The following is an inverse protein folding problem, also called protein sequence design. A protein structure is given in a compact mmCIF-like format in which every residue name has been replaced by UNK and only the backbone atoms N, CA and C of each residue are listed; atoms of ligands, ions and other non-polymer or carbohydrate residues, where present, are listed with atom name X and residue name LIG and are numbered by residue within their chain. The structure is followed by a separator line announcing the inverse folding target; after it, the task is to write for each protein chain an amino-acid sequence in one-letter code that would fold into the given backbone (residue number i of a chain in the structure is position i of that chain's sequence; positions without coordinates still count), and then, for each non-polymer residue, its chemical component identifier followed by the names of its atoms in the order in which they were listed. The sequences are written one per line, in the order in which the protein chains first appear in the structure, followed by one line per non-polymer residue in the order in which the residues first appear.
data_IF_686715227375
#
_entry.id   IF_686715227375
#
_cell.length_a   1.000
_cell.length_b   1.000
_cell.length_c   1.000
_cell.angle_alpha   90.00
_cell.angle_beta   90.00
_cell.angle_gamma   90.00
#
_symmetry.space_group_name_H-M   'P 1'
#
loop_
_entity.id
_entity.type
_entity.pdbx_description
1 polymer ?
#
# COMPACT_ATOMS: atom_id res chain seq x y z
N UNK A 1 -13.25 17.68 -4.78
CA UNK A 1 -12.04 18.31 -5.42
C UNK A 1 -11.69 16.70 -6.77
N UNK A 2 -11.49 16.72 -7.78
CA UNK A 2 -11.74 16.07 -9.08
C UNK A 2 -10.60 15.19 -8.98
N UNK A 3 -10.19 13.70 -9.21
CA UNK A 3 -9.34 12.90 -10.00
C UNK A 3 -9.89 12.50 -10.71
N UNK A 4 -9.00 12.16 -11.79
CA UNK A 4 -9.23 11.33 -12.91
C UNK A 4 -7.88 10.63 -13.64
N UNK A 5 -8.32 9.55 -14.38
CA UNK A 5 -7.70 8.42 -14.86
C UNK A 5 -7.92 7.99 -15.51
N UNK A 6 -6.87 7.47 -16.53
CA UNK A 6 -7.50 6.92 -18.05
C UNK A 6 -6.54 5.87 -17.96
N UNK A 7 -6.48 4.79 -19.38
CA UNK A 7 -5.70 3.90 -19.96
C UNK A 7 -5.48 3.96 -21.59
N UNK A 8 -4.53 4.00 -21.79
CA UNK A 8 -4.60 4.04 -23.50
C UNK A 8 -3.93 2.53 -23.86
N UNK A 9 -4.62 1.59 -24.64
CA UNK A 9 -3.99 0.55 -25.00
C UNK A 9 -2.63 0.72 -25.86
N UNK A 10 -2.05 -0.13 -26.05
CA UNK A 10 -0.49 0.15 -26.53
C UNK A 10 -0.39 -1.48 -27.76
N UNK A 11 -0.94 -2.34 -26.80
CA UNK A 11 -0.50 -3.92 -27.44
C UNK A 11 -0.58 -5.04 -26.78
N UNK A 12 -1.32 -5.98 -26.86
CA UNK A 12 -1.91 -7.39 -26.59
C UNK A 12 -2.39 -7.17 -25.07
N UNK A 13 -2.43 -7.27 -23.97
CA UNK A 13 -2.80 -6.42 -22.63
C UNK A 13 -2.23 -5.60 -22.03
N UNK A 14 -1.60 -4.82 -22.80
CA UNK A 14 -0.57 -3.72 -22.18
C UNK A 14 -1.22 -2.39 -22.30
N UNK A 15 -1.30 -1.72 -21.14
CA UNK A 15 -2.15 -0.10 -21.49
C UNK A 15 -0.80 0.76 -20.62
N UNK A 16 -0.89 2.38 -21.10
CA UNK A 16 -0.34 3.37 -20.72
C UNK A 16 -1.34 3.94 -20.06
N UNK A 17 -1.09 4.12 -18.50
CA UNK A 17 -2.26 4.50 -17.41
C UNK A 17 -1.52 5.81 -16.85
N UNK A 18 -2.60 6.70 -16.81
CA UNK A 18 -2.01 8.24 -16.19
C UNK A 18 -3.18 8.86 -14.98
N UNK A 19 -3.05 9.12 -14.75
CA UNK A 19 -3.35 10.21 -13.61
C UNK A 19 -3.77 11.73 -13.39
N UNK A 20 -4.46 12.19 -13.65
CA UNK A 20 -4.63 14.12 -13.53
C UNK A 20 -3.53 14.89 -12.81
N UNK A 21 -2.95 14.39 -12.01
CA UNK A 21 -1.36 14.62 -11.24
C UNK A 21 -0.36 14.57 -12.41
N UNK A 22 -0.30 14.22 -13.60
CA UNK A 22 0.68 14.40 -14.91
C UNK A 22 1.62 12.77 -14.56
N UNK A 23 1.28 11.85 -13.86
CA UNK A 23 2.37 10.57 -13.78
C UNK A 23 1.54 9.74 -14.53
N UNK A 24 2.25 8.77 -14.47
CA UNK A 24 1.73 7.28 -15.45
C UNK A 24 2.71 6.30 -15.36
N UNK A 25 2.33 5.09 -15.64
CA UNK A 25 2.52 3.45 -15.69
C UNK A 25 2.17 2.73 -16.29
N UNK A 26 2.98 2.15 -17.14
CA UNK A 26 2.55 0.26 -17.82
C UNK A 26 1.75 -0.20 -17.13
N UNK A 27 0.83 -1.20 -17.62
CA UNK A 27 0.05 -1.83 -17.03
C UNK A 27 -0.25 -2.95 -17.99
N UNK A 28 0.14 -4.11 -17.71
CA UNK A 28 0.33 -5.62 -18.07
C UNK A 28 -0.65 -6.49 -17.66
N UNK A 29 -1.82 -6.77 -18.44
CA UNK A 29 -2.40 -7.95 -17.79
C UNK A 29 -2.31 -9.58 -18.32
N UNK A 30 -1.33 -9.73 -19.27
CA UNK A 30 -0.92 -11.32 -19.44
C UNK A 30 0.52 -11.49 -18.92
N UNK A 31 0.27 -12.96 -17.39
CA UNK A 31 1.13 -13.33 -17.23
C UNK A 31 2.41 -13.86 -17.75
N UNK A 32 2.11 -13.81 -19.04
CA UNK A 32 3.60 -15.11 -19.40
C UNK A 32 4.15 -13.91 -19.85
N UNK A 33 3.66 -12.82 -20.50
CA UNK A 33 4.46 -11.76 -21.15
C UNK A 33 5.33 -10.99 -19.84
N UNK A 34 4.40 -10.42 -19.03
CA UNK A 34 4.82 -9.96 -17.63
C UNK A 34 5.99 -8.83 -17.61
N UNK A 35 5.38 -7.77 -18.68
CA UNK A 35 6.02 -6.75 -18.92
C UNK A 35 5.85 -5.57 -17.50
N UNK A 36 4.48 -5.67 -16.76
CA UNK A 36 4.43 -4.64 -16.20
C UNK A 36 3.82 -5.32 -15.06
N UNK A 37 3.71 -4.90 -13.99
CA UNK A 37 2.01 -5.09 -12.71
C UNK A 37 0.94 -4.58 -13.77
N UNK A 38 0.08 -6.08 -13.08
CA UNK A 38 -1.23 -6.24 -13.62
C UNK A 38 -2.17 -5.15 -12.83
N UNK A 39 -3.29 -4.97 -12.81
CA UNK A 39 -4.51 -4.15 -12.50
C UNK A 39 -4.93 -3.94 -10.81
N UNK A 40 -5.08 -5.74 -10.75
CA UNK A 40 -5.33 -6.02 -9.22
C UNK A 40 -3.86 -6.00 -8.16
N UNK A 41 -2.45 -6.19 -8.97
CA UNK A 41 -1.51 -5.84 -8.33
C UNK A 41 -1.67 -4.51 -7.95
N UNK A 42 -1.87 -3.54 -9.35
CA UNK A 42 -1.67 -1.96 -8.79
C UNK A 42 -3.08 -1.62 -7.36
N UNK A 43 -3.44 -2.36 -7.22
CA UNK A 43 -4.34 -2.04 -6.12
C UNK A 43 -4.01 -2.22 -5.10
N UNK A 44 -3.40 -3.28 -4.90
CA UNK A 44 -2.53 -3.72 -3.67
C UNK A 44 -1.61 -2.85 -3.23
N UNK A 45 -0.60 -2.38 -4.10
CA UNK A 45 0.55 -1.43 -4.11
C UNK A 45 -0.24 -0.17 -4.13
N UNK A 46 -1.48 -0.21 -4.67
CA UNK A 46 -2.24 1.31 -3.69
C UNK A 46 -2.22 1.70 -2.49
N UNK A 47 -3.14 0.37 -1.95
CA UNK A 47 -3.39 -0.25 -0.73
C UNK A 47 -2.02 -0.16 0.51
N UNK A 48 -1.00 -0.07 -0.08
CA UNK A 48 0.58 -0.38 0.82
C UNK A 48 0.61 0.91 0.83
N UNK A 49 0.63 1.86 -0.62
CA UNK A 49 0.89 3.18 -0.32
C UNK A 49 0.34 3.87 0.42
N UNK A 50 -1.01 3.96 0.64
CA UNK A 50 -1.56 4.60 1.28
C UNK A 50 -1.59 4.61 2.48
N UNK A 51 -1.80 3.11 2.91
CA UNK A 51 -1.49 3.29 4.46
C UNK A 51 0.26 3.64 4.98
N UNK A 52 0.97 3.48 4.11
CA UNK A 52 2.91 3.60 4.23
C UNK A 52 2.55 5.21 4.49
N UNK A 53 1.86 6.19 3.85
CA UNK A 53 1.61 7.17 3.83
C UNK A 53 0.99 7.82 5.23
N UNK A 54 0.52 7.12 5.44
CA UNK A 54 -0.35 7.76 6.99
C UNK A 54 0.44 7.64 8.09
N UNK A 55 1.25 5.98 8.10
CA UNK A 55 1.93 5.62 8.96
C UNK A 55 3.40 6.70 9.43
N UNK A 56 3.98 7.05 7.98
CA UNK A 56 5.04 7.70 8.25
C UNK A 56 4.32 9.36 8.40
N UNK A 57 3.69 9.80 7.72
CA UNK A 57 3.16 11.07 8.77
C UNK A 57 2.52 11.15 9.92
N UNK A 58 2.08 10.29 10.29
CA UNK A 58 1.38 10.04 11.88
C UNK A 58 3.49 9.96 12.62
N UNK A 59 4.07 9.07 12.02
CA UNK A 59 5.19 8.85 12.81
C UNK A 59 6.13 10.34 13.13
N UNK A 60 5.84 10.68 12.41
CA UNK A 60 6.70 12.53 12.16
C UNK A 60 6.35 13.28 12.60
N UNK A 61 4.52 13.18 13.04
CA UNK A 61 4.45 13.91 14.04
C UNK A 61 4.34 13.61 15.07
N UNK A 62 4.41 12.51 15.37
CA UNK A 62 5.17 11.85 16.94
C UNK A 62 6.44 12.54 17.59
N UNK A 63 6.86 12.56 16.56
CA UNK A 63 8.53 12.90 16.54
C UNK A 63 8.74 11.26 16.54
N UNK A 64 8.64 10.20 15.94
CA UNK A 64 9.47 9.07 16.48
C UNK A 64 10.68 8.69 15.41
N UNK A 65 11.92 8.54 16.36
CA UNK A 65 13.29 8.44 15.23
C UNK A 65 12.83 7.08 14.15
N UNK A 66 12.05 6.95 12.69
CA UNK A 66 12.34 5.75 12.30
C UNK A 66 13.25 6.01 11.00
N UNK A 67 13.67 5.13 10.88
CA UNK A 67 15.00 4.82 9.38
C UNK A 67 14.02 4.43 8.37
N UNK A 68 13.21 3.36 8.71
CA UNK A 68 12.31 2.55 7.51
C UNK A 68 11.15 2.86 7.61
N UNK A 69 10.31 2.71 6.62
CA UNK A 69 8.69 1.48 6.81
C UNK A 69 8.78 1.32 5.14
N UNK A 70 8.55 0.03 5.78
CA UNK A 70 8.11 -1.08 4.84
C UNK A 70 6.40 -1.82 4.87
N UNK A 71 5.99 -1.83 4.07
CA UNK A 71 4.43 -2.27 3.86
C UNK A 71 4.30 -3.25 2.83
N UNK A 72 4.06 -4.52 3.11
CA UNK A 72 3.70 -5.62 2.44
C UNK A 72 2.46 -6.07 2.44
N UNK A 73 1.58 -6.49 1.42
CA UNK A 73 0.06 -7.03 1.45
C UNK A 73 0.44 -8.55 0.72
N UNK A 74 -0.50 -9.42 1.60
CA UNK A 74 -0.20 -10.83 1.60
C UNK A 74 -2.05 -10.86 0.52
N UNK A 75 -2.39 -11.33 -0.29
CA UNK A 75 -3.62 -11.25 -0.37
C UNK A 75 -4.06 -12.73 -1.27
N UNK A 76 -5.54 -13.29 -1.04
CA UNK A 76 -5.62 -13.93 -2.04
C UNK A 76 -7.12 -13.61 -3.07
N UNK A 77 -6.83 -14.38 -3.73
CA UNK A 77 -7.94 -13.77 -4.44
C UNK A 77 -9.23 -15.28 -4.56
N UNK A 78 -10.28 -14.89 -4.74
CA UNK A 78 -11.89 -15.46 -5.34
C UNK A 78 -11.40 -16.39 -6.06
N UNK A 79 -11.88 -17.60 -6.27
CA UNK A 79 -11.58 -18.35 -7.25
C UNK A 79 -12.79 -18.02 -8.68
N UNK A 80 -13.56 -17.98 -8.19
CA UNK A 80 -14.75 -17.62 -9.43
C UNK A 80 -15.03 -16.02 -9.51
N UNK A 81 -15.26 -15.97 -10.38
CA UNK A 81 -15.66 -14.56 -11.19
C UNK A 81 -16.32 -13.62 -10.59
N UNK A 82 -16.32 -12.21 -9.76
CA UNK A 82 -15.14 -11.54 -10.02
C UNK A 82 -14.40 -11.83 -9.33
N UNK A 83 -13.14 -12.19 -9.44
CA UNK A 83 -12.26 -12.74 -8.61
C UNK A 83 -11.53 -11.55 -7.76
N UNK A 84 -11.95 -11.31 -6.43
CA UNK A 84 -11.81 -10.00 -6.18
C UNK A 84 -10.72 -10.67 -4.48
N UNK A 85 -9.93 -9.71 -4.22
CA UNK A 85 -9.96 -9.93 -2.98
C UNK A 85 -10.39 -10.48 -1.58
N UNK A 86 -10.19 -11.85 -0.96
CA UNK A 86 -11.19 -11.57 0.19
C UNK A 86 -10.54 -11.67 1.52
N UNK A 87 -9.17 -12.14 2.05
CA UNK A 87 -8.13 -12.05 2.71
C UNK A 87 -7.33 -10.90 2.11
N UNK A 88 -7.00 -10.01 3.23
CA UNK A 88 -5.75 -9.37 2.97
C UNK A 88 -5.30 -9.14 4.04
N UNK A 89 -3.77 -9.20 4.35
CA UNK A 89 -2.60 -9.24 5.63
C UNK A 89 -1.82 -8.10 4.92
N UNK A 90 -1.90 -7.06 5.78
CA UNK A 90 -0.57 -6.09 5.73
C UNK A 90 0.34 -6.23 7.00
N UNK A 91 1.55 -6.17 6.36
CA UNK A 91 2.51 -6.40 7.22
C UNK A 91 3.23 -5.11 7.19
N UNK A 92 3.58 -4.54 8.52
CA UNK A 92 4.60 -3.09 8.49
C UNK A 92 5.42 -3.95 9.22
N UNK A 93 6.56 -3.09 8.53
CA UNK A 93 8.09 -3.36 9.28
C UNK A 93 8.61 -1.70 9.53
N UNK A 94 8.53 -1.21 10.55
CA UNK A 94 9.00 0.20 11.26
C UNK A 94 11.13 -0.39 11.69
N UNK A 95 11.84 0.25 10.96
CA UNK A 95 13.30 0.38 11.72
C UNK A 95 13.28 1.79 12.69
N UNK A 96 14.28 1.63 13.20
CA UNK A 96 14.81 3.11 13.96
C UNK A 96 14.73 2.81 15.55
N UNK A 97 15.05 3.58 16.41
CA UNK A 97 14.10 3.91 17.55
C UNK A 97 12.72 4.21 17.61
N UNK A 98 11.91 3.46 17.43
CA UNK A 98 10.44 3.60 17.52
C UNK A 98 9.74 3.10 18.41
N UNK A 99 8.84 3.14 19.53
CA UNK A 99 8.08 2.69 20.26
C UNK A 99 6.74 2.03 19.53
N UNK A 100 6.96 0.94 19.65
CA UNK A 100 5.84 -0.59 19.23
C UNK A 100 4.52 0.26 19.10
N UNK A 101 3.82 0.95 20.38
CA UNK A 101 2.92 1.46 20.86
C UNK A 101 2.48 2.67 19.45
N UNK A 102 3.60 3.52 19.00
CA UNK A 102 3.95 4.44 18.19
C UNK A 102 3.46 3.50 16.93
N UNK A 103 4.17 3.08 16.77
CA UNK A 103 3.98 2.60 15.35
C UNK A 103 2.02 1.69 15.32
N UNK A 104 2.20 1.07 15.96
CA UNK A 104 0.72 0.38 16.31
C UNK A 104 -0.57 1.18 16.58
N UNK A 105 -0.20 2.54 16.99
CA UNK A 105 -1.54 3.37 17.16
C UNK A 105 -1.23 4.25 15.99
N UNK A 106 -0.19 4.34 14.71
CA UNK A 106 -0.46 4.72 13.17
C UNK A 106 -0.74 3.83 12.74
N UNK A 107 -0.51 2.74 12.94
CA UNK A 107 -1.56 1.61 12.10
C UNK A 107 -2.60 1.59 12.27
N UNK A 108 -3.32 1.43 13.34
CA UNK A 108 -4.40 1.53 13.85
C UNK A 108 -5.66 3.14 12.95
N UNK A 109 -4.54 4.00 13.45
CA UNK A 109 -5.42 5.34 13.12
C UNK A 109 -5.48 5.45 11.53
N UNK A 110 -4.12 4.75 11.01
CA UNK A 110 -4.60 4.73 9.10
C UNK A 110 -5.55 3.92 8.91
N UNK A 111 -6.24 2.57 9.31
CA UNK A 111 -6.59 1.96 9.15
C UNK A 111 -8.75 1.94 9.74
N UNK A 112 -8.54 2.46 10.93
CA UNK A 112 -9.87 3.36 11.08
C UNK A 112 -10.20 4.76 10.59
N UNK A 113 -9.63 5.74 10.40
CA UNK A 113 -9.77 6.97 9.71
C UNK A 113 -8.98 7.61 8.01
N UNK A 114 -8.11 7.30 8.02
CA UNK A 114 -7.29 7.98 7.12
C UNK A 114 -7.00 7.19 5.90
N UNK A 115 -6.76 6.09 5.76
CA UNK A 115 -6.78 5.21 4.60
C UNK A 115 -7.70 4.72 3.53
N UNK A 116 -8.12 6.16 2.58
CA UNK A 116 -9.12 5.78 2.02
C UNK A 116 -8.93 4.37 0.78
N UNK A 117 -8.35 4.19 0.74
CA UNK A 117 -8.28 2.36 0.07
C UNK A 117 -8.59 1.52 0.83
N UNK A 118 -7.99 1.81 2.15
CA UNK A 118 -8.17 0.48 3.08
C UNK A 118 -10.29 0.68 3.28
N UNK A 119 -10.39 2.05 3.97
CA UNK A 119 -11.93 2.00 3.44
C UNK A 119 -12.97 1.53 2.27
N UNK A 120 -12.31 1.53 1.40
CA UNK A 120 -12.90 0.87 0.18
C UNK A 120 -12.63 -0.40 -0.01
N UNK A 121 -11.68 -1.21 0.39
CA UNK A 121 -11.10 -1.95 0.13
C UNK A 121 -12.16 -3.09 1.60
N UNK A 122 -12.16 -2.75 2.52
CA UNK A 122 -13.14 -3.36 3.52
C UNK A 122 -14.06 -3.88 3.47
N UNK A 123 -14.76 -3.04 2.58
CA UNK A 123 -16.39 -3.67 2.19
C UNK A 123 -16.35 -4.92 1.55
N UNK A 124 -15.54 -5.09 0.84
CA UNK A 124 -15.38 -6.85 -0.14
C UNK A 124 -14.19 -7.43 0.49
N UNK A 125 -13.36 -7.00 1.36
CA UNK A 125 -12.17 -8.06 1.86
C UNK A 125 -12.10 -7.77 3.33
N UNK A 126 -11.67 -8.57 3.86
CA UNK A 126 -11.14 -8.63 5.07
C UNK A 126 -9.38 -8.00 5.49
N UNK A 127 -9.21 -6.99 6.09
CA UNK A 127 -7.86 -6.93 5.82
C UNK A 127 -7.50 -7.04 7.32
N UNK A 128 -6.23 -7.75 7.77
CA UNK A 128 -5.34 -7.84 8.45
C UNK A 128 -4.60 -6.94 9.11
N UNK A 129 -4.24 -6.90 9.97
CA UNK A 129 -2.55 -5.85 9.84
C UNK A 129 -1.58 -6.95 11.20
N UNK A 130 -0.41 -7.11 11.04
CA UNK A 130 0.82 -7.37 11.54
C UNK A 130 1.93 -6.03 11.34
N UNK A 131 2.87 -5.91 12.81
CA UNK A 131 3.71 -4.74 12.88
C UNK A 131 4.92 -5.85 13.69
N UNK A 132 6.01 -5.78 13.01
CA UNK A 132 7.67 -5.76 12.97
C UNK A 132 8.26 -4.81 13.36
N UNK A 133 8.81 -4.63 14.15
CA UNK A 133 9.84 -3.92 14.37
C UNK A 133 11.36 -4.17 14.54
N UNK A 134 12.41 -3.64 13.18
CA UNK A 134 13.69 -4.11 13.19
C UNK A 134 14.81 -2.91 13.44
N UNK A 135 15.34 -3.54 13.52
CA UNK A 135 17.26 -2.53 13.75
C UNK A 135 17.42 -1.45 14.73
N UNK A 136 16.00 -1.33 15.45
CA UNK A 136 16.49 -0.59 16.31
C UNK A 136 17.94 0.39 16.42
N UNK A 137 18.91 -0.62 17.33
CA UNK A 137 20.32 -0.36 17.77
C UNK A 137 20.89 0.01 16.18
N UNK A 138 20.68 -0.47 15.13
CA UNK A 138 21.57 -0.22 13.88
C UNK A 138 21.23 1.33 12.91
N UNK A 139 19.55 1.25 13.32
CA UNK A 139 18.86 2.67 12.31
C UNK A 139 19.46 3.77 12.31
N UNK A 140 19.69 4.57 11.27
CA UNK A 140 19.55 6.23 11.48
C UNK A 140 18.57 6.71 11.69
N UNK A 141 18.96 7.85 12.24
CA UNK A 141 17.34 8.72 12.57
C UNK A 141 16.59 8.94 11.51
N UNK A 142 15.51 9.18 11.50
CA UNK A 142 14.56 9.48 11.08
C UNK A 142 14.52 10.54 9.77
N UNK A 143 14.42 10.52 8.33
CA UNK A 143 14.85 11.44 7.20
C UNK A 143 13.64 12.54 7.41
N UNK A 144 13.54 13.80 7.53
CA UNK A 144 12.52 14.74 7.19
C UNK A 144 11.57 14.67 6.16
#
# INVERSE_FOLDING_TARGET
MNVEAQVTWTDGERFVANASSGHGIVVDSDRERNTAAGPMEMVLMGLCACTATDVVSILRKKREPFAGVHVKAEAVRATEAPTVYTPIKLIYTVSGHVSRKAVEDAVRLSEEKYCGVSAMLKCTAKIVTEVHLSGAETAAPARK
#
